data_IF_787025419974
#
_entry.id   IF_787025419974
#
_cell.length_a   1.000
_cell.length_b   1.000
_cell.length_c   1.000
_cell.angle_alpha   90.00
_cell.angle_beta   90.00
_cell.angle_gamma   90.00
#
_symmetry.space_group_name_H-M   'P 1'
#
loop_
_entity.id
_entity.type
_entity.pdbx_description
1 polymer ?
#
# COMPACT_ATOMS: atom_id res chain seq x y z
N UNK A 1 -5.10 -9.45 14.41
CA UNK A 1 -3.46 -9.43 13.36
C UNK A 1 -2.65 -10.59 13.78
N UNK A 2 -3.17 -11.63 13.81
CA UNK A 2 -1.75 -12.75 14.25
C UNK A 2 -1.49 -13.96 13.17
N UNK A 3 -2.45 -13.98 11.73
CA UNK A 3 -2.31 -14.82 11.03
C UNK A 3 -1.09 -14.50 9.91
N UNK A 4 -0.52 -12.89 9.91
CA UNK A 4 0.84 -12.75 8.99
C UNK A 4 1.63 -13.32 9.90
N UNK A 5 1.74 -12.66 11.31
CA UNK A 5 2.55 -13.00 12.10
C UNK A 5 3.00 -14.33 12.18
N UNK A 6 1.69 -15.92 12.16
CA UNK A 6 2.31 -17.12 12.13
C UNK A 6 2.63 -17.66 10.79
N UNK A 7 2.09 -17.13 9.89
CA UNK A 7 2.42 -17.42 8.80
C UNK A 7 4.10 -17.21 8.39
N UNK A 8 4.58 -15.75 8.83
CA UNK A 8 5.64 -15.26 8.68
C UNK A 8 7.11 -15.59 9.24
N UNK A 9 6.31 -16.47 10.46
CA UNK A 9 7.26 -16.88 11.33
C UNK A 9 7.55 -18.55 10.68
N UNK A 10 6.70 -19.52 10.65
CA UNK A 10 7.14 -20.66 9.64
C UNK A 10 7.94 -20.78 8.41
N UNK A 11 7.66 -19.82 7.63
CA UNK A 11 8.59 -19.34 6.15
C UNK A 11 10.22 -18.86 6.98
N UNK A 12 10.50 -18.34 7.83
CA UNK A 12 11.66 -17.75 8.31
C UNK A 12 12.16 -18.88 9.06
N UNK A 13 11.37 -19.78 9.52
CA UNK A 13 12.06 -21.00 10.01
C UNK A 13 13.20 -21.94 9.05
N UNK A 14 12.60 -21.96 7.70
CA UNK A 14 12.98 -22.47 7.11
C UNK A 14 14.21 -22.24 5.91
N UNK A 15 14.61 -21.06 5.65
CA UNK A 15 15.28 -20.41 5.26
C UNK A 15 16.67 -19.11 5.76
N UNK A 16 17.14 -19.77 6.06
CA UNK A 16 18.75 -19.04 6.59
C UNK A 16 19.27 -18.11 5.72
N UNK A 17 18.19 -16.94 5.56
CA UNK A 17 19.45 -15.79 4.48
C UNK A 17 19.68 -14.84 5.25
N UNK A 18 20.77 -14.21 4.99
CA UNK A 18 21.43 -12.68 5.68
C UNK A 18 20.54 -11.76 5.85
N UNK A 19 20.08 -11.29 6.73
CA UNK A 19 19.11 -10.11 6.90
C UNK A 19 20.42 -8.95 6.01
N UNK A 20 19.54 -8.49 4.84
CA UNK A 20 20.04 -7.81 4.16
C UNK A 20 19.09 -6.70 4.46
N UNK A 21 19.99 -5.05 4.68
CA UNK A 21 19.26 -3.81 4.57
C UNK A 21 18.82 -3.75 6.22
N UNK A 22 19.25 -4.48 7.24
CA UNK A 22 18.48 -4.14 8.54
C UNK A 22 17.41 -4.70 8.88
N UNK A 23 16.50 -4.80 8.29
CA UNK A 23 15.05 -6.12 8.13
C UNK A 23 14.72 -6.75 8.56
N UNK A 24 14.26 -7.57 9.57
CA UNK A 24 14.33 -8.84 10.04
C UNK A 24 13.34 -9.68 8.93
N UNK A 25 13.47 -10.89 9.32
CA UNK A 25 13.33 -11.91 8.52
C UNK A 25 11.87 -11.66 8.22
N UNK A 26 11.40 -11.18 9.25
CA UNK A 26 9.44 -11.14 9.34
C UNK A 26 9.18 -9.92 8.41
N UNK A 27 9.76 -8.75 8.26
CA UNK A 27 9.36 -7.59 7.65
C UNK A 27 9.39 -7.98 5.91
N UNK A 28 10.58 -8.69 5.83
CA UNK A 28 10.88 -9.41 4.72
C UNK A 28 9.18 -10.13 3.87
N UNK A 29 9.15 -11.10 4.52
CA UNK A 29 7.80 -12.10 4.34
C UNK A 29 6.41 -11.52 4.66
N UNK A 30 6.17 -10.18 5.59
CA UNK A 30 4.94 -9.64 5.18
C UNK A 30 5.13 -8.83 3.92
N UNK A 31 6.35 -7.83 3.36
CA UNK A 31 6.31 -7.74 2.29
C UNK A 31 6.11 -8.59 0.64
N UNK A 32 6.63 -9.43 0.92
CA UNK A 32 6.44 -10.65 0.04
C UNK A 32 4.83 -11.05 -0.23
N UNK A 33 4.08 -10.84 1.37
CA UNK A 33 2.96 -11.61 0.99
C UNK A 33 1.99 -10.33 0.70
N UNK A 34 2.33 -9.28 1.08
CA UNK A 34 1.33 -7.58 0.76
C UNK A 34 1.69 -7.92 -0.91
N UNK A 35 3.12 -7.77 -1.46
CA UNK A 35 3.09 -7.82 -2.65
C UNK A 35 2.55 -8.94 -3.51
N UNK A 36 2.31 -10.06 -3.47
CA UNK A 36 2.05 -11.09 -4.04
C UNK A 36 0.33 -11.11 -4.04
N UNK A 37 -0.11 -10.48 -2.74
CA UNK A 37 -2.27 -10.39 -2.95
C UNK A 37 -1.99 -8.77 -3.93
N UNK A 38 -0.96 -7.94 -3.39
CA UNK A 38 -1.19 -6.86 -4.87
C UNK A 38 -0.84 -7.47 -6.31
N UNK A 39 0.14 -8.05 -6.62
CA UNK A 39 0.14 -8.33 -7.96
C UNK A 39 -1.50 -9.38 -8.26
N UNK A 40 -1.57 -10.04 -7.41
CA UNK A 40 -3.33 -10.94 -7.80
C UNK A 40 -4.57 -9.83 -8.07
N UNK A 41 -4.49 -8.81 -7.06
CA UNK A 41 -5.28 -7.73 -7.40
C UNK A 41 -5.06 -7.02 -8.56
N UNK A 42 -3.84 -6.22 -8.84
CA UNK A 42 -3.67 -5.78 -9.94
C UNK A 42 -3.55 -6.02 -11.47
N UNK A 43 -3.25 -7.72 -11.49
CA UNK A 43 -3.37 -8.50 -12.72
C UNK A 43 -5.59 -8.48 -13.13
N UNK A 44 -6.16 -8.40 -11.95
CA UNK A 44 -7.73 -8.31 -11.94
C UNK A 44 -7.78 -7.26 -12.65
N UNK A 45 -7.03 -6.27 -12.05
CA UNK A 45 -7.35 -4.59 -12.65
C UNK A 45 -7.57 -4.15 -14.03
N UNK A 46 -5.67 -4.89 -14.15
CA UNK A 46 -5.44 -4.47 -15.77
C UNK A 46 -6.21 -5.03 -16.79
N UNK A 47 -6.97 -6.41 -16.45
CA UNK A 47 -7.60 -7.14 -17.41
C UNK A 47 -9.26 -5.79 -17.41
N UNK A 48 -9.96 -5.64 -16.33
CA UNK A 48 -11.03 -4.88 -15.69
C UNK A 48 -10.39 -3.38 -16.93
N UNK A 49 -9.50 -2.92 -16.87
CA UNK A 49 -8.99 -2.04 -17.39
C UNK A 49 -9.05 -2.08 -18.88
N UNK A 50 -8.37 -2.99 -19.13
CA UNK A 50 -8.56 -3.43 -20.82
C UNK A 50 -9.38 -3.34 -21.54
N UNK A 51 -10.50 -4.36 -21.12
CA UNK A 51 -12.09 -4.19 -21.39
C UNK A 51 -13.18 -3.13 -20.96
N UNK A 52 -12.40 -2.18 -20.02
CA UNK A 52 -13.38 -0.94 -19.54
C UNK A 52 -13.69 0.18 -20.06
N UNK A 53 -14.54 0.92 -19.81
CA UNK A 53 -15.33 2.03 -20.71
C UNK A 53 -14.30 2.90 -20.21
N UNK A 54 -14.08 4.18 -20.89
CA UNK A 54 -12.99 5.52 -20.94
C UNK A 54 -13.52 5.91 -19.34
N UNK A 55 -14.81 5.94 -19.00
CA UNK A 55 -14.65 6.08 -17.50
C UNK A 55 -13.96 5.83 -16.76
N UNK A 56 -14.69 4.44 -16.65
CA UNK A 56 -13.73 3.54 -15.82
C UNK A 56 -12.10 2.97 -15.94
N UNK A 57 -11.92 3.43 -16.85
CA UNK A 57 -10.07 3.78 -17.40
C UNK A 57 -9.55 5.13 -16.17
N UNK A 58 -10.69 6.25 -16.53
CA UNK A 58 -9.82 7.20 -15.69
C UNK A 58 -9.81 7.19 -14.46
N UNK A 59 -11.26 6.83 -13.65
CA UNK A 59 -11.37 6.64 -12.21
C UNK A 59 -9.77 5.30 -11.88
N UNK A 60 -9.90 4.35 -12.53
CA UNK A 60 -9.07 3.05 -12.52
C UNK A 60 -7.23 4.06 -12.61
N UNK A 61 -7.07 5.03 -13.69
CA UNK A 61 -5.53 5.81 -13.41
C UNK A 61 -5.82 6.73 -12.04
N UNK A 62 -7.21 7.61 -11.42
CA UNK A 62 -6.90 8.58 -10.61
C UNK A 62 -6.61 7.80 -9.37
N UNK A 63 -7.27 6.41 -8.85
CA UNK A 63 -7.23 5.44 -7.95
C UNK A 63 -5.90 4.98 -8.23
N UNK A 64 -4.99 4.94 -9.23
CA UNK A 64 -3.77 3.86 -9.10
C UNK A 64 -2.77 5.09 -8.83
N UNK A 65 -3.00 6.14 -9.21
CA UNK A 65 -2.31 7.29 -8.42
C UNK A 65 -2.21 7.58 -7.11
N UNK A 66 -3.16 7.61 -6.44
CA UNK A 66 -3.87 7.54 -5.18
C UNK A 66 -3.39 6.61 -4.21
N UNK A 67 -3.27 5.58 -4.81
CA UNK A 67 -2.80 3.90 -4.42
C UNK A 67 -1.40 4.25 -4.43
N UNK A 68 -0.84 4.59 -5.07
CA UNK A 68 0.77 4.88 -5.30
C UNK A 68 1.36 5.84 -4.25
N UNK A 69 0.64 6.41 -3.71
CA UNK A 69 0.91 7.08 -2.85
C UNK A 69 0.74 6.19 -1.46
N UNK A 70 -0.44 6.14 -1.23
CA UNK A 70 -0.70 5.01 0.24
C UNK A 70 0.68 3.84 -0.09
N UNK A 71 1.08 3.59 -1.19
CA UNK A 71 2.35 2.52 -1.20
C UNK A 71 3.51 3.40 -0.87
N UNK A 72 3.67 4.61 -1.16
CA UNK A 72 4.68 5.31 -1.09
C UNK A 72 5.23 5.34 0.56
N UNK A 73 4.17 5.72 0.97
CA UNK A 73 4.33 5.90 2.93
C UNK A 73 4.40 4.68 3.69
N UNK A 74 3.60 3.67 3.36
CA UNK A 74 3.43 2.54 3.56
C UNK A 74 4.35 1.69 3.52
N UNK A 75 5.37 1.65 1.96
CA UNK A 75 5.92 0.94 2.00
C UNK A 75 7.47 1.53 1.61
N UNK A 76 8.15 2.50 1.30
CA UNK A 76 9.15 3.19 0.90
C UNK A 76 9.60 3.85 1.89
N UNK A 77 8.76 4.53 2.97
CA UNK A 77 9.55 5.75 4.15
C UNK A 77 9.16 4.48 5.25
N UNK A 78 8.66 3.34 5.58
CA UNK A 78 8.18 2.40 6.32
C UNK A 78 9.91 1.96 6.09
N UNK A 79 10.42 1.24 4.78
CA UNK A 79 11.96 1.09 4.59
C UNK A 79 12.95 1.65 4.63
N UNK A 80 12.75 2.90 4.64
CA UNK A 80 13.64 4.41 4.98
C UNK A 80 13.86 4.43 6.55
N UNK A 81 12.58 4.49 7.20
CA UNK A 81 12.73 4.58 8.54
C UNK A 81 13.63 2.97 9.26
N UNK A 82 12.87 1.99 8.61
CA UNK A 82 13.54 0.97 9.44
C UNK A 82 16.10 0.87 8.99
N UNK A 83 15.71 1.02 7.62
CA UNK A 83 17.35 1.76 7.45
C UNK A 83 17.81 2.56 7.30
N UNK A 84 17.68 3.60 8.46
CA UNK A 84 18.17 4.74 8.69
C UNK A 84 17.84 4.92 10.08
N UNK A 85 19.03 4.36 10.93
CA UNK A 85 19.31 4.52 12.41
C UNK A 85 20.28 6.05 12.68
N UNK A 86 19.81 7.27 12.61
CA UNK A 86 20.26 8.25 12.66
C UNK A 86 19.90 8.72 14.02
N UNK A 87 19.22 7.77 14.85
CA UNK A 87 19.39 8.43 16.61
C UNK A 87 17.57 8.52 16.41
N UNK A 88 17.49 8.67 17.66
CA UNK A 88 15.56 9.14 18.20
C UNK A 88 14.76 9.95 18.21
N UNK A 89 15.66 11.20 17.65
CA UNK A 89 14.50 12.10 16.93
C UNK A 89 14.42 11.76 15.64
N UNK A 90 15.18 11.80 14.74
CA UNK A 90 14.93 11.22 13.64
C UNK A 90 13.98 10.05 13.20
N UNK A 91 14.09 9.37 14.00
CA UNK A 91 12.72 8.16 14.00
C UNK A 91 11.86 8.24 14.18
N UNK A 92 11.30 9.14 15.31
CA UNK A 92 10.03 9.73 15.81
C UNK A 92 9.80 10.53 14.65
N UNK A 93 10.24 11.46 14.15
CA UNK A 93 9.76 12.12 13.09
C UNK A 93 9.60 11.41 11.19
N UNK A 94 10.66 10.12 11.04
CA UNK A 94 10.03 9.42 10.26
C UNK A 94 8.74 8.80 10.66
N UNK A 95 8.74 7.96 11.66
CA UNK A 95 7.58 7.54 11.99
C UNK A 95 6.09 8.48 12.06
N UNK A 96 6.20 9.33 12.43
CA UNK A 96 5.25 10.35 12.27
C UNK A 96 4.67 10.97 10.84
N UNK A 97 5.62 10.85 10.30
CA UNK A 97 5.65 10.87 8.18
C UNK A 97 4.70 9.64 7.95
N UNK A 98 5.25 8.83 7.90
CA UNK A 98 4.60 7.83 7.44
C UNK A 98 3.33 7.10 8.38
N UNK A 99 3.14 7.63 9.55
CA UNK A 99 1.64 6.94 9.53
C UNK A 99 0.47 8.03 9.11
N UNK A 100 1.08 9.54 9.61
CA UNK A 100 0.44 10.29 8.63
C UNK A 100 0.05 10.57 7.63
N UNK A 101 1.31 10.29 6.65
CA UNK A 101 1.26 10.01 4.93
C UNK A 101 0.23 8.97 4.67
N UNK A 102 0.20 7.91 5.46
CA UNK A 102 -0.92 6.50 5.02
C UNK A 102 -1.99 7.22 5.13
N UNK A 103 -2.41 7.58 6.55
CA UNK A 103 -3.85 8.19 6.93
C UNK A 103 -4.28 9.24 6.02
N UNK A 104 -3.33 10.09 5.68
CA UNK A 104 -4.02 10.85 4.50
C UNK A 104 -4.43 10.81 3.16
N UNK A 105 -3.38 9.63 2.36
CA UNK A 105 -3.74 9.03 1.32
C UNK A 105 -4.82 8.24 1.38
N UNK A 106 -5.04 7.55 2.30
CA UNK A 106 -6.65 6.71 2.62
C UNK A 106 -7.39 7.51 2.75
N UNK A 107 -7.03 8.91 3.54
CA UNK A 107 -8.52 9.81 3.36
C UNK A 107 -8.55 10.41 1.98
N UNK A 108 -7.77 10.76 1.11
CA UNK A 108 -7.96 11.42 -0.01
C UNK A 108 -8.63 9.90 -1.61
N UNK A 109 -8.22 9.02 -0.85
CA UNK A 109 -8.98 7.72 -1.41
C UNK A 109 -10.31 8.34 -1.56
N UNK A 110 -10.58 7.72 0.02
CA UNK A 110 -11.81 7.42 0.27
C UNK A 110 -12.90 9.00 -0.04
N UNK A 111 -11.97 10.02 -0.07
CA UNK A 111 -12.77 11.27 -0.79
C UNK A 111 -13.00 11.13 -1.76
N UNK A 112 -11.96 10.81 -2.74
CA UNK A 112 -11.97 10.78 -4.41
C UNK A 112 -13.09 9.79 -4.53
N UNK A 113 -13.41 8.26 -4.11
CA UNK A 113 -14.20 7.59 -3.95
C UNK A 113 -15.96 8.26 -4.24
N UNK A 114 -15.94 9.17 -2.42
CA UNK A 114 -17.26 9.65 -2.77
C UNK A 114 -17.97 10.77 -3.60
N UNK A 115 -16.68 11.62 -3.94
CA UNK A 115 -17.30 12.44 -5.08
C UNK A 115 -16.95 11.83 -6.48
N UNK A 116 -17.01 10.74 -6.62
CA UNK A 116 -17.81 10.50 -8.39
C UNK A 116 -18.45 9.46 -8.42
N UNK A 117 -19.14 8.78 -6.49
CA UNK A 117 -20.01 8.06 -6.40
C UNK A 117 -21.70 9.16 -6.78
N UNK A 118 -20.82 10.70 -5.99
CA UNK A 118 -22.09 12.07 -5.75
C UNK A 118 -22.12 12.19 -7.07
N UNK A 119 -21.56 12.84 -7.69
CA UNK A 119 -21.23 12.58 -8.83
C UNK A 119 -22.03 11.75 -10.28
N UNK A 120 -22.14 10.61 -9.86
CA UNK A 120 -22.80 9.79 -10.89
C UNK A 120 -24.46 9.71 -10.61
N UNK A 121 -24.89 9.67 -9.24
CA UNK A 121 -26.34 10.29 -8.81
C UNK A 121 -27.00 11.31 -9.26
N UNK A 122 -26.15 12.22 -9.78
CA UNK A 122 -26.36 13.90 -9.87
C UNK A 122 -26.84 13.48 -11.47
N UNK A 123 -26.02 12.57 -12.24
CA UNK A 123 -26.60 12.35 -13.79
C UNK A 123 -27.28 11.63 -13.82
N UNK A 124 -28.24 10.53 -13.52
CA UNK A 124 -29.13 9.78 -13.42
C UNK A 124 -30.54 10.30 -12.80
N UNK A 125 -30.57 11.67 -12.10
CA UNK A 125 -31.56 11.82 -11.93
C UNK A 125 -32.41 13.34 -12.99
N UNK A 126 -30.93 13.70 -13.76
CA UNK A 126 -31.67 14.29 -15.34
C UNK A 126 -32.62 13.41 -16.27
#
# INVERSE_FOLDING_TARGET
MQIHERIGGYIAANLSFMPILGLRLQDFGELAVSASAGIILLLSLILAYANGSEMFRKISQDFALLLCGLIFFGVVVDVIHVAINLGGKVNFVLGVIEDAGEMLSVSLILWYAFLRVSGQRVKTRK
#
